data_IF_149317478309
#
_entry.id   IF_149317478309
#
_cell.length_a   1.000
_cell.length_b   1.000
_cell.length_c   1.000
_cell.angle_alpha   90.00
_cell.angle_beta   90.00
_cell.angle_gamma   90.00
#
_symmetry.space_group_name_H-M   'P 1'
#
loop_
_entity.id
_entity.type
_entity.pdbx_description
1 polymer ?
#
# COMPACT_ATOMS: atom_id res chain seq x y z
N UNK A 1 -10.16 -25.63 -1.53
CA UNK A 1 -10.68 -24.57 -1.53
C UNK A 1 -12.21 -24.72 -2.31
N UNK A 2 -13.26 -23.79 -1.75
CA UNK A 2 -14.46 -24.02 -1.85
C UNK A 2 -14.08 -22.97 -3.71
N UNK A 3 -15.01 -23.21 -4.47
CA UNK A 3 -15.30 -22.44 -5.75
C UNK A 3 -15.89 -21.31 -5.64
N UNK A 4 -15.15 -19.90 -5.97
CA UNK A 4 -15.72 -18.50 -5.77
C UNK A 4 -14.94 -17.50 -6.13
N UNK A 5 -15.44 -16.18 -5.35
CA UNK A 5 -14.71 -14.95 -5.13
C UNK A 5 -14.27 -15.08 -3.87
N UNK A 6 -12.65 -14.19 -3.89
CA UNK A 6 -11.90 -13.83 -2.14
C UNK A 6 -11.68 -12.53 -2.53
N UNK A 7 -11.62 -11.98 -0.96
CA UNK A 7 -10.72 -10.80 -1.32
C UNK A 7 -9.22 -10.98 -0.54
N UNK A 8 -7.61 -10.38 -1.73
CA UNK A 8 -6.39 -11.44 -1.09
C UNK A 8 -5.39 -10.06 -1.03
N UNK A 9 -5.84 -9.36 0.11
CA UNK A 9 -4.14 -8.30 0.18
C UNK A 9 -3.12 -8.58 1.19
N UNK A 10 -2.74 -8.09 1.52
CA UNK A 10 -1.50 -8.17 3.00
C UNK A 10 -2.49 -7.75 4.24
N UNK A 11 -2.36 -8.25 5.14
CA UNK A 11 -2.75 -7.99 6.61
C UNK A 11 -1.93 -6.53 6.91
N UNK A 12 -2.88 -5.66 7.60
CA UNK A 12 -3.01 -4.54 7.72
C UNK A 12 -3.75 -3.44 7.37
N UNK A 13 -3.21 -2.03 7.54
CA UNK A 13 -4.07 -1.54 6.91
C UNK A 13 -2.96 -0.21 7.20
N UNK A 14 -3.03 1.10 6.03
CA UNK A 14 -2.16 1.79 5.65
C UNK A 14 -2.62 3.05 5.13
N UNK A 15 -2.69 3.86 5.22
CA UNK A 15 -2.66 5.36 4.19
C UNK A 15 -1.55 5.37 2.96
N UNK A 16 -1.60 5.85 2.31
CA UNK A 16 -0.34 6.13 1.21
C UNK A 16 0.54 7.12 1.49
N UNK A 17 0.47 7.80 2.91
CA UNK A 17 1.11 8.56 3.68
C UNK A 17 1.88 7.45 4.37
N UNK A 18 1.75 6.75 5.11
CA UNK A 18 2.54 5.74 5.73
C UNK A 18 2.74 4.24 4.86
N UNK A 19 2.39 4.18 3.74
CA UNK A 19 3.06 3.14 2.62
C UNK A 19 4.68 4.01 2.27
N UNK A 20 4.57 5.36 1.90
CA UNK A 20 5.68 5.99 1.29
C UNK A 20 6.69 5.87 2.52
N UNK A 21 6.45 6.94 3.76
CA UNK A 21 7.15 6.54 5.17
C UNK A 21 7.50 5.73 5.34
N UNK A 22 7.00 4.55 5.00
CA UNK A 22 7.81 3.32 5.70
C UNK A 22 8.75 3.09 4.25
N UNK A 23 8.10 3.07 3.17
CA UNK A 23 9.23 2.61 1.88
C UNK A 23 10.44 3.53 1.71
N UNK A 24 10.28 4.93 2.14
CA UNK A 24 11.49 5.75 2.05
C UNK A 24 12.64 5.31 3.39
N UNK A 25 12.19 5.10 4.48
CA UNK A 25 12.76 4.97 5.36
C UNK A 25 13.51 3.44 5.17
N UNK A 26 12.32 2.31 4.85
CA UNK A 26 13.64 1.19 4.17
C UNK A 26 14.44 1.41 2.92
N UNK A 27 14.75 1.98 2.17
CA UNK A 27 15.35 2.89 1.38
C UNK A 27 16.76 3.50 2.12
N UNK A 28 16.25 3.86 3.31
CA UNK A 28 17.45 4.63 4.41
C UNK A 28 17.47 6.37 3.47
N UNK A 29 16.54 6.56 2.98
CA UNK A 29 16.78 8.01 2.58
C UNK A 29 16.30 9.06 3.45
N UNK A 30 16.51 9.80 3.76
CA UNK A 30 15.94 11.25 4.63
C UNK A 30 15.17 12.27 4.04
N UNK A 31 14.63 11.72 2.82
CA UNK A 31 13.65 12.54 2.70
C UNK A 31 12.39 12.47 3.42
N UNK A 32 12.30 13.72 3.49
CA UNK A 32 11.15 13.43 4.68
C UNK A 32 9.73 13.90 3.71
N UNK A 33 8.69 13.14 4.43
CA UNK A 33 7.12 12.54 3.61
C UNK A 33 5.98 13.55 4.55
N UNK A 34 5.87 14.37 3.55
CA UNK A 34 4.57 15.33 4.26
C UNK A 34 3.41 14.74 3.73
N UNK A 35 2.40 14.75 4.96
CA UNK A 35 0.89 14.23 4.84
C UNK A 35 0.34 15.69 3.68
N UNK A 36 -0.64 14.70 3.31
CA UNK A 36 -0.91 15.62 2.00
C UNK A 36 -3.11 14.79 2.02
N UNK A 37 -4.12 16.25 2.12
CA UNK A 37 -5.43 15.34 1.76
C UNK A 37 -5.58 15.31 0.45
N UNK A 38 -6.33 14.98 0.06
CA UNK A 38 -6.62 14.39 -1.64
C UNK A 38 -7.67 15.91 -2.04
N UNK A 39 -7.98 16.45 -0.72
CA UNK A 39 -8.51 18.28 -1.50
C UNK A 39 -7.46 19.23 -2.05
N UNK A 40 -6.62 19.05 -0.62
CA UNK A 40 -5.16 20.17 -0.94
C UNK A 40 -4.47 19.50 -2.10
N UNK A 41 -4.14 18.60 -2.72
CA UNK A 41 -3.49 17.51 -3.84
C UNK A 41 -4.97 18.31 -5.03
N UNK A 42 -5.72 18.52 -5.19
CA UNK A 42 -6.61 18.61 -6.17
C UNK A 42 -6.50 19.96 -6.50
N UNK A 43 -6.66 20.89 -5.33
CA UNK A 43 -6.64 22.00 -5.55
C UNK A 43 -5.22 22.68 -6.31
N UNK A 44 -4.02 21.90 -5.82
CA UNK A 44 -2.61 22.40 -6.09
C UNK A 44 -1.91 21.77 -7.28
N UNK A 45 -2.55 20.57 -7.37
CA UNK A 45 -1.51 19.52 -8.88
C UNK A 45 -2.15 19.65 -10.24
N UNK A 46 -3.90 19.62 -10.04
CA UNK A 46 -4.23 19.37 -10.81
C UNK A 46 -5.25 20.76 -11.44
N UNK A 47 -5.45 21.83 -11.29
CA UNK A 47 -6.29 22.70 -11.68
C UNK A 47 -6.54 22.87 -13.01
N UNK A 48 -7.60 22.29 -13.55
CA UNK A 48 -7.90 22.24 -15.60
C UNK A 48 -7.36 20.80 -15.40
N UNK A 49 -7.55 19.75 -14.65
CA UNK A 49 -7.41 18.29 -15.02
C UNK A 49 -8.85 17.72 -14.42
N UNK A 50 -9.48 16.84 -15.15
CA UNK A 50 -10.56 16.06 -14.85
C UNK A 50 -9.95 14.77 -14.68
N UNK A 51 -10.10 14.58 -12.66
CA UNK A 51 -9.50 13.56 -12.12
C UNK A 51 -10.47 12.29 -11.33
N UNK A 52 -10.53 11.18 -11.97
CA UNK A 52 -11.26 10.07 -11.45
C UNK A 52 -11.77 10.30 -10.06
N UNK A 53 -12.60 10.36 -9.02
CA UNK A 53 -12.64 10.18 -7.58
C UNK A 53 -11.88 8.72 -7.27
N UNK A 54 -11.47 8.82 -6.64
CA UNK A 54 -10.79 7.65 -5.82
C UNK A 54 -11.58 7.27 -4.53
N UNK A 55 -11.90 5.70 -4.07
CA UNK A 55 -11.94 5.28 -2.82
C UNK A 55 -11.40 6.01 -1.59
N UNK A 56 -12.68 6.51 -0.52
CA UNK A 56 -11.34 6.92 0.39
C UNK A 56 -11.24 5.96 1.25
N UNK A 57 -11.56 4.50 1.52
CA UNK A 57 -10.80 3.87 2.13
C UNK A 57 -11.38 2.60 1.09
N UNK A 58 -10.27 1.69 0.83
CA UNK A 58 -10.28 0.54 -0.06
C UNK A 58 -9.42 -0.63 0.84
N UNK A 59 -9.61 -0.59 2.43
CA UNK A 59 -9.51 -2.17 2.96
C UNK A 59 -10.45 -3.33 2.56
N UNK A 60 -9.99 -4.28 1.90
CA UNK A 60 -10.60 -5.23 1.96
C UNK A 60 -10.98 -6.27 3.02
N UNK A 61 -12.05 -7.06 3.13
CA UNK A 61 -11.88 -7.84 4.10
C UNK A 61 -11.49 -8.88 3.98
N UNK A 62 -10.03 -9.63 4.11
CA UNK A 62 -9.74 -10.78 4.08
C UNK A 62 -10.15 -12.15 4.58
N UNK A 63 -11.36 -11.98 5.43
CA UNK A 63 -11.49 -13.02 6.60
C UNK A 63 -12.05 -14.61 5.64
N UNK A 64 -12.61 -14.26 4.40
CA UNK A 64 -13.12 -15.16 4.07
C UNK A 64 -11.90 -16.28 3.48
N UNK A 65 -10.72 -15.49 2.53
CA UNK A 65 -9.71 -16.44 2.23
C UNK A 65 -8.70 -16.88 3.46
N UNK A 66 -8.83 -16.04 4.69
CA UNK A 66 -8.41 -16.16 6.08
C UNK A 66 -8.80 -17.63 6.38
N UNK A 67 -9.85 -18.13 6.69
CA UNK A 67 -10.38 -19.22 6.84
C UNK A 67 -10.39 -20.46 6.48
N UNK A 68 -9.84 -20.38 5.27
CA UNK A 68 -9.60 -21.16 4.36
C UNK A 68 -8.38 -22.02 4.18
N UNK A 69 -7.25 -20.94 4.42
CA UNK A 69 -6.20 -21.15 4.07
C UNK A 69 -5.32 -21.38 5.72
N UNK A 70 -6.54 -21.10 7.08
CA UNK A 70 -5.86 -21.09 8.42
C UNK A 70 -4.84 -19.99 8.78
N UNK A 71 -4.47 -19.41 7.96
CA UNK A 71 -3.92 -18.14 8.27
C UNK A 71 -4.17 -16.84 7.40
N UNK A 72 -3.37 -15.81 7.93
CA UNK A 72 -3.93 -14.48 7.57
C UNK A 72 -2.46 -14.66 6.43
N UNK A 73 -2.68 -13.31 4.98
CA UNK A 73 -1.83 -12.98 4.30
C UNK A 73 -0.34 -12.27 5.71
N UNK A 74 0.60 -12.41 4.85
CA UNK A 74 1.95 -11.31 6.02
C UNK A 74 1.14 -10.07 5.99
N UNK A 75 1.98 -9.34 6.82
CA UNK A 75 1.87 -8.19 7.21
C UNK A 75 2.46 -7.40 6.16
N UNK A 76 1.52 -6.09 5.29
CA UNK A 76 2.28 -4.94 4.49
C UNK A 76 3.32 -4.55 4.76
N UNK A 77 3.85 -4.07 5.96
CA UNK A 77 5.25 -3.26 6.52
C UNK A 77 6.60 -4.83 5.71
N UNK A 78 6.22 -5.79 6.45
CA UNK A 78 7.21 -7.37 6.18
C UNK A 78 7.21 -7.52 4.62
N UNK A 79 5.77 -7.49 4.01
CA UNK A 79 6.06 -7.54 2.23
C UNK A 79 6.88 -6.13 1.62
N UNK A 80 6.65 -5.55 2.08
CA UNK A 80 7.48 -3.96 1.43
C UNK A 80 8.92 -4.02 2.06
N UNK A 81 9.12 -4.42 3.16
CA UNK A 81 10.22 -4.76 3.33
C UNK A 81 11.18 -5.94 2.53
N UNK A 82 10.58 -6.86 2.28
CA UNK A 82 11.06 -8.34 0.99
C UNK A 82 11.12 -7.41 0.14
N UNK A 83 10.10 -6.62 -0.51
CA UNK A 83 10.30 -6.06 -1.54
C UNK A 83 11.13 -4.84 -2.19
N UNK A 84 11.41 -4.50 -1.02
CA UNK A 84 12.75 -3.40 -0.96
C UNK A 84 13.84 -3.85 -1.40
N UNK A 85 13.80 -4.88 -0.54
CA UNK A 85 15.15 -5.86 -0.45
C UNK A 85 15.56 -6.00 -1.40
N UNK A 86 14.89 -6.62 -2.63
CA UNK A 86 14.63 -7.14 -4.09
C UNK A 86 15.30 -6.46 -4.67
N UNK A 87 14.11 -5.03 -4.33
CA UNK A 87 14.81 -3.97 -5.46
C UNK A 87 16.50 -3.53 -5.36
N UNK A 88 16.98 -3.03 -3.95
CA UNK A 88 18.17 -3.25 -3.49
C UNK A 88 19.32 -4.00 -4.65
N UNK A 89 18.68 -5.65 -4.65
CA UNK A 89 19.31 -5.90 -4.52
C UNK A 89 19.83 -6.71 -6.57
N UNK A 90 18.54 -6.08 -6.78
CA UNK A 90 18.71 -6.05 -8.57
C UNK A 90 19.62 -5.14 -9.38
N UNK A 91 19.55 -3.55 -8.46
CA UNK A 91 20.33 -2.38 -8.65
C UNK A 91 21.64 -2.60 -7.93
N UNK A 92 22.15 -3.72 -8.37
CA UNK A 92 23.60 -3.87 -7.92
C UNK A 92 24.47 -4.45 -9.11
N UNK A 93 23.91 -4.60 -10.22
CA UNK A 93 24.07 -5.12 -11.68
C UNK A 93 24.62 -3.98 -12.82
#
# INVERSE_FOLDING_TARGET
MPFGTYHFTNSGVATWFDLATEAIKLFGSDTLVVPQSTNDYYIKMNAGKVIVQRPKYSVLNCQKITSVLGHSSRDWQEALAECISKIKSTSLD
#
